data_IF_235958224763
#
_entry.id   IF_235958224763
#
_cell.length_a   1.000
_cell.length_b   1.000
_cell.length_c   1.000
_cell.angle_alpha   90.00
_cell.angle_beta   90.00
_cell.angle_gamma   90.00
#
_symmetry.space_group_name_H-M   'P 1'
#
loop_
_entity.id
_entity.type
_entity.pdbx_description
1 polymer ?
#
# COMPACT_ATOMS: atom_id res chain seq x y z
N UNK A 1 16.29 -12.40 -6.79
CA UNK A 1 15.56 -11.08 -5.84
C UNK A 1 14.31 -11.96 -6.43
N UNK A 2 13.39 -11.82 -5.60
CA UNK A 2 11.63 -11.79 -6.20
C UNK A 2 11.25 -10.31 -6.66
N UNK A 3 11.24 -10.09 -8.25
CA UNK A 3 10.31 -8.90 -8.41
C UNK A 3 9.26 -9.14 -8.08
N UNK A 4 9.09 -7.96 -6.64
CA UNK A 4 7.65 -7.74 -6.37
C UNK A 4 6.93 -6.84 -7.16
N UNK A 5 6.22 -7.60 -7.93
CA UNK A 5 5.27 -7.19 -9.23
C UNK A 5 4.81 -6.07 -8.32
N UNK A 6 4.53 -4.91 -8.47
CA UNK A 6 3.73 -3.74 -8.22
C UNK A 6 2.17 -4.10 -8.28
N UNK A 7 1.16 -3.92 -7.31
CA UNK A 7 0.04 -4.15 -7.68
C UNK A 7 -0.63 -3.02 -8.80
N UNK A 8 -1.70 -3.45 -9.64
CA UNK A 8 -2.57 -2.68 -10.45
C UNK A 8 -3.36 -0.95 -9.97
N UNK A 9 -3.11 -0.15 -10.78
CA UNK A 9 -3.46 1.04 -10.15
C UNK A 9 -5.05 0.63 -9.83
N UNK A 10 -5.58 1.34 -8.46
CA UNK A 10 -6.53 1.01 -8.15
C UNK A 10 -6.85 -0.76 -6.86
N UNK A 11 -5.84 -1.14 -7.09
CA UNK A 11 -5.86 -2.57 -6.59
C UNK A 11 -6.04 -2.14 -4.55
N UNK A 12 -7.04 -3.08 -4.33
CA UNK A 12 -6.70 -3.35 -2.97
C UNK A 12 -5.73 -3.92 -2.31
N UNK A 13 -4.99 -3.26 -2.07
CA UNK A 13 -3.41 -4.20 -0.90
C UNK A 13 -3.52 -3.57 0.74
N UNK A 14 -3.07 -4.69 1.44
CA UNK A 14 -2.89 -4.61 2.67
C UNK A 14 -0.78 -4.18 2.48
N UNK A 15 -0.75 -2.77 3.32
CA UNK A 15 0.77 -2.63 3.13
C UNK A 15 1.13 -2.27 4.62
N UNK A 16 2.51 -2.43 5.08
CA UNK A 16 3.22 -2.29 6.10
C UNK A 16 4.32 -1.51 5.75
N UNK A 17 4.25 -0.48 6.98
CA UNK A 17 5.18 1.16 6.61
C UNK A 17 6.79 0.38 6.98
N UNK A 18 7.61 1.37 7.10
CA UNK A 18 9.23 0.76 7.61
C UNK A 18 9.56 1.25 8.53
N UNK A 19 8.52 2.16 9.24
CA UNK A 19 8.53 2.91 10.65
C UNK A 19 7.37 1.94 11.80
N UNK A 20 6.49 1.43 11.30
CA UNK A 20 5.47 0.94 12.23
C UNK A 20 5.78 -0.51 12.04
N UNK A 21 5.04 -1.54 12.72
CA UNK A 21 4.90 -2.80 12.36
C UNK A 21 3.62 -3.07 12.28
N UNK A 22 2.59 -2.32 12.05
CA UNK A 22 1.24 -2.50 11.93
C UNK A 22 1.09 -2.90 10.64
N UNK A 23 -0.18 -3.94 9.84
CA UNK A 23 -0.63 -3.91 8.91
C UNK A 23 -1.74 -2.85 8.54
N UNK A 24 -1.63 -2.20 7.56
CA UNK A 24 -2.51 -0.93 6.86
C UNK A 24 -3.51 -1.79 5.65
N UNK A 25 -4.90 -1.36 6.08
CA UNK A 25 -5.39 -1.28 4.58
C UNK A 25 -5.47 -0.54 3.91
N UNK A 26 -5.59 -0.35 2.30
CA UNK A 26 -5.50 0.84 1.27
C UNK A 26 -5.66 0.13 -0.10
N UNK A 27 -5.40 1.46 -0.81
CA UNK A 27 -5.63 1.26 -2.27
C UNK A 27 -4.15 1.60 -3.13
N UNK A 28 -3.68 0.58 -3.84
CA UNK A 28 -2.38 1.13 -4.39
C UNK A 28 -2.53 2.19 -5.96
N UNK A 29 -2.36 3.69 -5.68
CA UNK A 29 -1.86 4.25 -6.43
C UNK A 29 -0.67 3.94 -7.46
N UNK A 30 -1.27 3.55 -8.71
CA UNK A 30 0.15 3.74 -9.58
C UNK A 30 0.78 4.18 -10.60
N UNK A 31 -0.30 5.87 -10.48
CA UNK A 31 0.31 7.06 -11.48
C UNK A 31 1.11 7.86 -10.06
N UNK A 32 0.76 7.96 -8.98
CA UNK A 32 1.52 8.53 -8.18
C UNK A 32 2.51 7.62 -7.34
N UNK A 33 2.08 6.35 -7.57
CA UNK A 33 3.07 5.37 -7.03
C UNK A 33 3.05 5.43 -5.14
N UNK A 34 1.96 5.30 -5.04
CA UNK A 34 1.54 5.56 -3.47
C UNK A 34 0.23 4.65 -2.86
N UNK A 35 0.60 4.29 -1.93
CA UNK A 35 -0.56 3.65 -0.87
C UNK A 35 -1.75 4.43 -0.47
N UNK A 36 -3.10 3.99 -0.20
CA UNK A 36 -3.55 5.17 0.44
C UNK A 36 -4.30 4.60 0.92
N UNK A 37 -4.81 4.89 2.65
CA UNK A 37 -5.64 4.24 3.32
C UNK A 37 -7.04 4.61 3.40
N UNK A 38 -7.38 3.18 3.34
CA UNK A 38 -9.22 3.32 3.01
C UNK A 38 -10.00 3.35 4.23
N UNK A 39 -9.05 2.81 5.82
CA UNK A 39 -10.17 3.00 6.96
C UNK A 39 -9.37 4.52 7.80
N UNK A 40 -8.86 5.34 7.16
CA UNK A 40 -8.28 6.30 7.94
C UNK A 40 -9.24 7.68 8.21
N UNK A 41 -9.55 8.07 9.08
CA UNK A 41 -10.44 8.92 9.42
C UNK A 41 -10.05 10.40 8.61
N UNK A 42 -8.83 10.24 8.11
CA UNK A 42 -8.19 12.11 7.44
C UNK A 42 -7.59 11.18 6.31
N UNK A 43 -7.24 11.58 4.90
CA UNK A 43 -7.04 11.21 4.00
C UNK A 43 -5.15 11.05 3.98
N UNK A 44 -4.90 9.54 4.35
CA UNK A 44 -3.35 9.01 4.46
C UNK A 44 -2.81 8.90 3.62
N UNK A 45 -1.71 8.99 3.03
CA UNK A 45 -1.14 8.58 1.95
C UNK A 45 0.44 8.28 2.44
N UNK A 46 0.87 7.24 2.26
CA UNK A 46 2.05 6.89 2.19
C UNK A 46 2.65 6.75 0.91
N UNK A 47 4.41 7.07 0.21
CA UNK A 47 5.10 6.73 -0.66
C UNK A 47 5.07 5.12 -0.88
N UNK A 48 5.17 4.60 -1.78
CA UNK A 48 5.52 3.33 -1.94
C UNK A 48 7.03 2.94 -1.48
N UNK A 49 8.14 3.87 -1.27
CA UNK A 49 9.35 3.85 -0.97
C UNK A 49 8.80 3.99 0.90
N UNK A 50 8.35 4.14 1.51
CA UNK A 50 7.70 4.11 3.42
C UNK A 50 7.69 2.64 3.35
N UNK A 51 7.13 1.79 2.19
CA UNK A 51 6.37 0.76 2.54
C UNK A 51 7.58 -0.05 2.30
N UNK A 52 7.48 -0.94 3.47
CA UNK A 52 8.25 -2.39 4.22
C UNK A 52 7.81 -3.47 3.37
N UNK A 53 6.67 -3.85 3.26
CA UNK A 53 6.18 -4.83 2.63
C UNK A 53 4.40 -4.54 2.42
N UNK A 54 4.01 -5.25 1.52
CA UNK A 54 2.48 -5.17 0.77
C UNK A 54 1.83 -6.41 0.31
N UNK A 55 0.75 -6.56 0.28
CA UNK A 55 -0.05 -7.88 -0.01
C UNK A 55 -1.17 -7.44 -1.03
N UNK A 56 -1.85 -8.13 -2.18
CA UNK A 56 -2.57 -7.96 -2.75
C UNK A 56 -3.45 -8.71 -1.92
N UNK A 57 -5.01 -7.57 -1.76
CA UNK A 57 -6.33 -8.05 -1.61
C UNK A 57 -7.00 -8.74 -2.48
N UNK A 58 -7.42 -10.19 -2.60
CA UNK A 58 -8.31 -11.09 -3.52
C UNK A 58 -9.02 -10.50 -3.19
N UNK A 59 -10.07 -9.99 -4.01
CA UNK A 59 -11.83 -9.37 -3.96
C UNK A 59 -12.70 -10.91 -4.75
#
# INVERSE_FOLDING_TARGET
>A
MEEKILPENGSLVRFMRKDEDEWRDGEYDAENKMFIEIYSTELTTHNWTDVRKWELLEV
#
